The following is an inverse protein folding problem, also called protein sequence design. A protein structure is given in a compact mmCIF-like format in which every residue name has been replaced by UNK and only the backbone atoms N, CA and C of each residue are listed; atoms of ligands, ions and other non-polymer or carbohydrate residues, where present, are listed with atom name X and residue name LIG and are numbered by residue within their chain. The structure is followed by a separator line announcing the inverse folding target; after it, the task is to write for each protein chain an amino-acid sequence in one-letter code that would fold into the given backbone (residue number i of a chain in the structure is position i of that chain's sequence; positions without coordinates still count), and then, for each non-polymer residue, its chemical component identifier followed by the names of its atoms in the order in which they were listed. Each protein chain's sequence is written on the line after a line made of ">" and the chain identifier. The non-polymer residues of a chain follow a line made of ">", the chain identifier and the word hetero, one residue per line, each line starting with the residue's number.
data_IF_344189540876
#
_entry.id   IF_344189540876
#
_cell.length_a   1.000
_cell.length_b   1.000
_cell.length_c   1.000
_cell.angle_alpha   90.00
_cell.angle_beta   90.00
_cell.angle_gamma   90.00
#
_symmetry.space_group_name_H-M   'P 1'
#
loop_
_entity.id
_entity.type
_entity.pdbx_description
1 polymer ?
#
# COMPACT_ATOMS: atom_id res chain seq x y z
N UNK A 1 19.44 8.40 0.73
CA UNK A 1 19.48 9.26 -0.21
C UNK A 1 18.27 10.64 0.27
N UNK A 2 18.98 11.87 0.25
CA UNK A 2 17.67 13.02 1.00
C UNK A 2 17.29 13.79 -0.47
N UNK A 3 16.45 14.19 -0.61
CA UNK A 3 15.50 15.21 -1.51
C UNK A 3 15.09 16.45 -0.54
N UNK A 4 15.65 17.57 -1.49
CA UNK A 4 15.22 18.66 -0.75
C UNK A 4 13.94 19.81 -2.07
N UNK A 5 12.93 20.22 -0.88
CA UNK A 5 12.47 21.75 -1.92
C UNK A 5 11.83 22.59 -1.33
N UNK A 6 12.01 23.84 -1.74
CA UNK A 6 11.62 25.14 -1.15
C UNK A 6 10.46 25.73 -1.77
N UNK A 7 9.53 25.97 -1.56
CA UNK A 7 8.38 27.01 -1.72
C UNK A 7 7.68 27.72 -1.08
N UNK A 8 7.63 29.04 -1.61
CA UNK A 8 6.54 30.07 -1.14
C UNK A 8 5.03 29.05 -1.51
N UNK A 9 4.10 29.20 0.13
CA UNK A 9 2.91 28.33 0.14
C UNK A 9 1.92 29.52 0.74
N UNK A 10 1.26 29.74 0.14
CA UNK A 10 -0.24 30.44 0.30
C UNK A 10 -0.54 29.96 1.40
N UNK A 11 -1.19 30.65 2.47
CA UNK A 11 -1.95 30.05 3.61
C UNK A 11 -3.08 30.78 4.13
N UNK A 12 -3.87 30.50 4.30
CA UNK A 12 -5.16 30.52 5.44
C UNK A 12 -5.70 30.29 6.24
N UNK A 13 -6.43 31.22 6.99
CA UNK A 13 -7.23 30.13 8.56
C UNK A 13 -5.93 29.82 9.18
N UNK A 14 -4.70 30.34 9.10
CA UNK A 14 -3.61 29.79 10.10
C UNK A 14 -3.45 28.47 9.62
N UNK A 15 -3.28 27.58 8.67
CA UNK A 15 -2.75 26.41 8.29
C UNK A 15 -2.68 26.20 6.96
N UNK A 16 -1.35 25.29 7.14
CA UNK A 16 -1.27 24.70 6.21
C UNK A 16 -1.75 23.04 6.49
N UNK A 17 -1.97 22.42 5.02
CA UNK A 17 -2.25 20.97 5.34
C UNK A 17 -1.53 20.28 4.57
N UNK A 18 -1.18 18.83 5.06
CA UNK A 18 -1.02 17.71 4.28
C UNK A 18 -2.24 16.95 4.19
N UNK A 19 -2.46 16.65 2.74
CA UNK A 19 -3.35 15.46 2.48
C UNK A 19 -3.15 14.86 1.31
N UNK A 20 -3.66 13.34 1.59
CA UNK A 20 -3.97 12.34 0.67
C UNK A 20 -4.84 13.23 -0.75
N UNK A 21 -4.93 12.56 -1.74
CA UNK A 21 -6.29 13.27 -2.64
C UNK A 21 -7.70 12.52 -2.14
N UNK A 22 -8.57 13.49 -1.58
CA UNK A 22 -9.60 13.13 -1.25
C UNK A 22 -10.76 14.03 -0.10
N UNK A 23 -11.21 13.93 0.99
CA UNK A 23 -12.01 14.85 1.70
C UNK A 23 -11.68 14.53 2.97
N UNK A 24 -10.07 14.24 2.92
CA UNK A 24 -9.47 13.72 4.73
C UNK A 24 -9.54 15.30 5.28
N UNK A 25 -10.41 15.14 6.50
CA UNK A 25 -10.26 16.28 7.72
C UNK A 25 -9.11 16.38 8.30
N UNK A 26 -8.32 17.04 7.99
CA UNK A 26 -7.31 17.46 8.55
C UNK A 26 -7.95 17.76 10.39
N UNK A 27 -6.88 17.38 11.72
CA UNK A 27 -7.25 17.63 12.93
C UNK A 27 -7.36 18.85 13.33
N UNK A 28 -8.48 18.97 14.01
CA UNK A 28 -8.89 20.27 14.16
C UNK A 28 -8.23 20.52 15.44
N UNK A 29 -7.74 19.48 16.91
CA UNK A 29 -7.15 19.80 17.67
C UNK A 29 -5.97 19.24 17.94
N UNK A 30 -4.70 20.56 17.78
CA UNK A 30 -3.52 20.45 17.80
C UNK A 30 -2.88 20.87 19.22
N UNK A 31 -2.59 20.39 20.32
CA UNK A 31 -1.97 19.57 21.61
C UNK A 31 -1.38 20.79 21.62
N UNK A 32 0.04 20.54 20.72
CA UNK A 32 1.72 21.78 20.36
C UNK A 32 1.42 22.85 19.95
N UNK A 33 0.23 23.12 19.77
CA UNK A 33 0.10 24.67 18.84
C UNK A 33 0.31 24.67 17.49
N UNK A 34 1.60 23.57 17.22
CA UNK A 34 2.31 23.17 16.41
C UNK A 34 1.74 22.71 14.48
N UNK A 35 1.25 21.16 15.58
CA UNK A 35 1.34 20.23 14.60
C UNK A 35 0.48 19.04 14.83
N UNK A 36 -0.45 18.57 14.13
CA UNK A 36 -1.03 17.24 14.64
C UNK A 36 -1.74 16.10 13.45
N UNK A 37 -1.98 15.28 13.56
CA UNK A 37 -2.14 14.17 11.93
C UNK A 37 -3.32 13.40 13.33
N UNK A 38 -3.64 13.08 11.63
CA UNK A 38 -4.61 11.81 11.69
C UNK A 38 -4.55 10.84 10.39
N UNK A 39 -5.01 9.88 9.96
CA UNK A 39 -4.96 8.80 9.23
C UNK A 39 -5.35 9.69 7.88
N UNK A 40 -4.27 9.66 6.86
CA UNK A 40 -4.80 10.06 5.84
C UNK A 40 -4.42 12.39 5.62
N UNK A 41 -4.46 12.51 6.80
CA UNK A 41 -4.14 14.05 6.98
C UNK A 41 -2.82 14.37 8.26
N UNK A 42 -2.52 15.87 8.38
CA UNK A 42 -2.27 16.61 9.36
C UNK A 42 -2.03 18.03 8.79
N UNK A 43 -2.08 18.66 9.71
CA UNK A 43 -2.01 20.20 9.89
C UNK A 43 -0.74 20.88 10.66
N UNK A 44 -0.42 22.03 9.85
CA UNK A 44 0.69 22.74 10.60
C UNK A 44 0.04 24.01 10.39
N UNK A 45 0.07 24.27 11.80
CA UNK A 45 -0.22 25.89 12.56
C UNK A 45 0.28 27.04 12.27
N UNK A 46 -0.20 27.85 11.81
CA UNK A 46 0.61 28.99 11.25
C UNK A 46 0.58 30.57 12.37
N UNK A 47 1.49 30.93 12.46
CA UNK A 47 0.99 32.19 13.40
C UNK A 47 0.20 33.62 12.49
N UNK A 48 0.32 33.34 11.35
CA UNK A 48 0.07 34.27 9.79
C UNK A 48 -1.47 34.03 9.98
N UNK A 49 -2.51 34.35 9.88
CA UNK A 49 -3.63 34.29 9.51
C UNK A 49 -4.05 33.61 7.78
N UNK A 50 -3.55 34.47 7.41
CA UNK A 50 -3.49 34.93 5.90
C UNK A 50 -2.62 35.66 5.11
N UNK A 51 -1.61 34.64 3.89
CA UNK A 51 -0.57 35.51 3.54
C UNK A 51 0.19 34.60 2.47
N UNK A 52 1.65 34.37 2.42
CA UNK A 52 2.39 33.52 2.14
C UNK A 52 3.78 33.26 3.20
N UNK A 53 3.96 31.99 2.88
CA UNK A 53 5.01 31.68 4.04
C UNK A 53 6.31 30.57 3.33
N UNK A 54 7.27 30.34 4.00
CA UNK A 54 8.32 29.81 3.28
C UNK A 54 8.18 28.43 3.78
N UNK A 55 8.40 27.39 2.72
CA UNK A 55 8.34 25.88 3.50
C UNK A 55 9.41 25.48 2.73
N UNK A 56 10.10 24.86 3.27
CA UNK A 56 11.39 23.81 2.57
C UNK A 56 10.72 22.42 3.20
N UNK A 57 10.94 21.25 2.60
CA UNK A 57 10.47 20.21 2.49
C UNK A 57 11.61 19.30 2.46
N UNK A 58 12.08 18.05 3.38
CA UNK A 58 13.04 17.33 2.84
C UNK A 58 12.39 16.03 3.25
N UNK A 59 12.68 14.90 2.25
CA UNK A 59 12.24 13.76 2.59
C UNK A 59 13.97 12.89 2.73
N UNK A 60 13.77 12.18 4.05
CA UNK A 60 15.34 11.64 4.14
C UNK A 60 15.04 10.07 4.48
N UNK A 61 15.77 9.10 4.34
CA UNK A 61 15.55 7.42 4.50
C UNK A 61 15.63 7.06 5.49
N UNK A 62 15.42 7.89 6.78
CA UNK A 62 15.81 7.62 8.16
C UNK A 62 15.93 8.87 9.12
N UNK A 63 14.95 8.28 10.39
CA UNK A 63 14.96 9.23 11.37
C UNK A 63 15.92 10.60 11.39
N UNK A 64 15.98 11.80 11.82
CA UNK A 64 16.79 12.40 12.05
C UNK A 64 17.73 12.00 13.40
N UNK A 65 18.84 12.60 13.22
CA UNK A 65 20.05 11.66 14.27
C UNK A 65 20.23 12.84 14.99
N UNK A 66 20.20 14.32 14.99
CA UNK A 66 21.23 15.25 15.34
C UNK A 66 19.41 15.85 16.21
N UNK A 67 20.01 16.13 17.51
CA UNK A 67 18.94 16.75 18.48
C UNK A 67 19.03 18.08 18.14
N UNK A 68 17.97 18.41 18.06
CA UNK A 68 17.25 19.77 18.04
C UNK A 68 17.52 20.49 19.34
N UNK A 69 18.67 21.48 19.04
CA UNK A 69 19.12 22.49 19.75
C UNK A 69 17.83 23.74 19.30
N UNK A 70 17.46 24.68 20.24
CA UNK A 70 17.26 25.96 19.97
C UNK A 70 18.48 26.65 19.08
N UNK A 71 19.91 26.31 19.17
CA UNK A 71 21.00 26.92 18.53
C UNK A 71 20.82 26.59 17.09
N UNK A 72 20.50 25.96 16.59
CA UNK A 72 19.82 25.76 15.29
C UNK A 72 19.22 26.70 14.91
N UNK A 73 18.67 27.66 15.17
CA UNK A 73 17.89 29.00 14.91
C UNK A 73 16.54 28.57 14.60
N UNK A 74 16.05 27.65 15.12
CA UNK A 74 14.31 27.24 15.00
C UNK A 74 13.88 27.77 16.20
N UNK A 75 12.49 28.20 16.41
CA UNK A 75 11.98 28.58 17.12
C UNK A 75 11.30 27.51 18.03
N UNK A 76 10.65 26.99 17.80
CA UNK A 76 9.82 25.51 18.47
C UNK A 76 9.92 24.29 17.06
N UNK A 77 10.18 23.01 17.47
CA UNK A 77 10.03 21.66 16.94
C UNK A 77 8.99 20.86 16.97
N UNK A 78 8.57 20.12 16.54
CA UNK A 78 7.81 19.08 17.10
C UNK A 78 7.48 17.58 16.17
N UNK A 79 7.50 16.61 16.72
CA UNK A 79 7.66 15.44 16.17
C UNK A 79 5.90 14.61 15.57
N UNK A 80 5.11 14.24 14.56
CA UNK A 80 4.36 13.32 14.78
C UNK A 80 4.23 12.23 13.70
N UNK A 81 3.34 11.29 13.57
CA UNK A 81 3.38 10.15 12.63
C UNK A 81 2.41 10.59 11.77
N UNK A 82 2.83 10.43 10.75
CA UNK A 82 1.59 9.90 9.43
C UNK A 82 1.65 8.97 9.24
N UNK A 83 0.12 8.62 8.52
CA UNK A 83 -0.70 7.76 8.12
C UNK A 83 -1.20 7.60 6.73
N UNK A 84 -0.75 7.33 5.69
CA UNK A 84 -0.46 7.51 4.55
C UNK A 84 -1.42 6.44 3.64
N UNK A 85 -2.58 6.19 2.79
CA UNK A 85 -2.80 4.75 2.38
C UNK A 85 -2.66 5.13 0.98
N UNK A 86 -2.34 6.43 0.26
CA UNK A 86 -1.66 5.66 -1.41
C UNK A 86 -0.72 6.11 -0.91
N UNK A 87 -0.07 6.91 -0.42
CA UNK A 87 1.52 7.26 -0.80
C UNK A 87 1.55 8.19 -1.55
N UNK A 88 0.28 9.54 -1.45
CA UNK A 88 0.35 10.34 -2.19
C UNK A 88 -0.02 11.91 -1.71
N UNK A 89 0.62 11.73 -0.16
CA UNK A 89 0.24 12.86 0.72
C UNK A 89 1.12 13.90 0.22
N UNK A 90 0.38 15.28 0.22
CA UNK A 90 0.94 16.67 -0.61
C UNK A 90 0.93 17.56 0.67
N UNK A 91 1.75 18.63 0.65
CA UNK A 91 1.77 19.55 1.26
C UNK A 91 1.18 21.05 0.52
N UNK A 92 0.45 21.70 1.07
CA UNK A 92 -0.34 22.82 0.32
C UNK A 92 -0.97 24.28 2.01
N UNK A 93 -1.76 25.14 1.16
CA UNK A 93 -2.74 25.93 1.54
C UNK A 93 -3.81 25.29 1.99
N UNK A 94 -4.85 25.74 3.27
CA UNK A 94 -6.15 25.60 3.32
C UNK A 94 -6.80 26.24 2.27
N UNK A 95 -7.69 25.48 1.31
CA UNK A 95 -8.30 25.62 0.52
C UNK A 95 -8.02 26.49 -0.98
N UNK A 96 -6.48 26.29 -1.00
CA UNK A 96 -5.40 26.53 -1.87
C UNK A 96 -4.68 25.27 -3.21
N UNK A 97 -4.89 25.46 -3.97
CA UNK A 97 -4.06 23.84 -4.57
C UNK A 97 -2.58 23.41 -4.24
N UNK A 98 -2.42 22.55 -4.55
CA UNK A 98 -1.03 21.70 -4.02
C UNK A 98 -0.21 22.77 -4.63
N UNK A 99 0.71 22.78 -3.57
CA UNK A 99 1.92 23.60 -4.30
C UNK A 99 3.09 22.57 -4.96
N UNK A 100 2.35 22.65 -6.36
CA UNK A 100 3.44 21.85 -7.40
C UNK A 100 5.01 21.78 -7.46
N UNK A 101 5.84 22.68 -7.03
CA UNK A 101 7.30 22.93 -6.18
C UNK A 101 7.46 22.21 -5.20
N UNK A 102 6.34 21.51 -4.91
CA UNK A 102 7.01 20.62 -3.32
C UNK A 102 7.09 19.22 -3.47
N UNK A 103 7.73 18.40 -3.37
CA UNK A 103 7.64 16.96 -3.53
C UNK A 103 6.61 16.08 -2.74
N UNK A 104 6.02 15.19 -3.42
CA UNK A 104 5.04 14.08 -2.42
C UNK A 104 5.83 13.69 -0.94
N UNK A 105 5.32 13.77 0.14
CA UNK A 105 5.51 13.37 1.27
C UNK A 105 6.05 12.05 1.66
N UNK A 106 5.16 11.20 1.10
CA UNK A 106 5.21 9.75 1.21
C UNK A 106 5.53 8.99 -0.16
N UNK A 107 6.68 9.41 -0.57
CA UNK A 107 7.48 8.94 -1.99
C UNK A 107 7.83 7.45 -2.15
N UNK A 108 7.53 6.65 -0.49
CA UNK A 108 8.34 5.68 -0.61
C UNK A 108 6.74 4.78 -0.28
N UNK A 109 5.40 5.39 -1.37
CA UNK A 109 4.48 4.45 -1.20
C UNK A 109 3.27 5.11 -0.18
N UNK A 110 2.04 3.72 0.28
CA UNK A 110 1.33 3.79 1.42
C UNK A 110 2.82 3.47 2.96
N UNK A 111 2.06 3.62 4.14
CA UNK A 111 3.02 3.74 4.75
C UNK A 111 2.62 4.02 6.32
N UNK A 112 3.40 4.39 7.11
CA UNK A 112 3.83 5.20 8.47
C UNK A 112 4.95 6.30 8.26
N UNK A 113 4.67 7.10 8.53
CA UNK A 113 6.12 7.92 8.09
C UNK A 113 6.08 9.00 9.75
N UNK A 114 7.03 9.13 9.80
CA UNK A 114 7.79 10.05 10.81
C UNK A 114 7.84 11.43 10.38
N UNK A 115 7.07 12.73 10.61
CA UNK A 115 7.24 14.00 10.40
C UNK A 115 8.16 14.77 11.74
N UNK A 116 9.10 15.48 10.59
CA UNK A 116 9.23 16.64 12.03
C UNK A 116 9.00 17.89 11.59
N UNK A 117 8.64 18.47 12.04
CA UNK A 117 8.28 20.11 11.99
C UNK A 117 8.96 21.42 12.94
N UNK A 118 9.92 21.87 11.82
CA UNK A 118 10.74 22.76 12.17
C UNK A 118 9.66 24.41 11.85
N UNK A 119 9.52 25.29 13.02
CA UNK A 119 9.07 26.55 12.96
C UNK A 119 10.21 27.78 13.33
N UNK A 120 9.79 28.65 12.94
CA UNK A 120 10.39 30.19 13.00
C UNK A 120 9.47 31.14 12.76
N UNK A 121 9.17 32.67 13.64
CA UNK A 121 8.86 33.95 13.20
C UNK A 121 7.51 34.03 13.30
N UNK A 122 6.70 32.78 13.56
CA UNK A 122 5.02 32.51 13.97
C UNK A 122 5.17 34.35 14.84
N UNK A 123 5.67 34.11 15.49
CA UNK A 123 5.13 35.44 16.51
C UNK A 123 5.43 36.65 16.09
N UNK A 124 6.08 37.04 14.83
CA UNK A 124 6.56 37.93 14.39
C UNK A 124 5.29 38.58 13.76
N UNK A 125 4.43 38.46 13.07
CA UNK A 125 3.14 38.97 12.04
C UNK A 125 2.19 37.98 12.24
N UNK A 126 2.37 37.90 13.92
CA UNK A 126 0.69 37.06 14.41
C UNK A 126 -0.32 37.56 14.05
N UNK A 127 -1.17 36.93 13.32
CA UNK A 127 -2.52 37.12 12.85
C UNK A 127 -2.51 38.34 11.87
N UNK A 128 -1.47 38.54 10.95
CA UNK A 128 -1.43 39.62 10.36
C UNK A 128 -1.84 38.81 8.64
N UNK A 129 -1.59 39.66 8.03
CA UNK A 129 -2.39 39.59 6.33
C UNK A 129 -1.11 39.85 5.20
N UNK A 130 -0.07 39.19 4.96
CA UNK A 130 1.26 39.61 4.48
C UNK A 130 1.29 39.06 3.19
N UNK A 131 2.03 39.42 2.25
CA UNK A 131 2.71 39.13 1.03
C UNK A 131 3.67 39.22 0.74
N UNK A 132 4.61 38.94 1.94
CA UNK A 132 6.11 38.49 2.24
C UNK A 132 6.45 37.79 3.53
N UNK A 133 7.08 36.61 2.83
CA UNK A 133 7.11 35.08 4.43
C UNK A 133 8.29 36.25 5.40
N UNK A 134 7.25 36.06 6.57
CA UNK A 134 7.73 36.30 7.67
C UNK A 134 8.19 35.10 8.55
N UNK A 135 7.25 34.19 8.59
CA UNK A 135 7.75 32.35 8.78
C UNK A 135 7.98 32.01 7.69
N UNK A 136 8.61 31.02 8.46
CA UNK A 136 9.53 29.68 7.77
C UNK A 136 9.30 28.44 8.83
N UNK A 137 9.06 27.59 8.10
CA UNK A 137 9.05 26.50 8.21
C UNK A 137 9.75 25.04 7.34
N UNK A 138 10.42 23.72 8.20
CA UNK A 138 11.04 23.05 7.22
C UNK A 138 10.40 21.36 8.00
N UNK A 139 9.65 21.05 7.02
CA UNK A 139 9.27 20.06 7.23
C UNK A 139 10.12 18.73 6.59
N UNK A 140 10.43 17.87 7.92
CA UNK A 140 11.17 16.38 7.45
C UNK A 140 10.52 15.53 7.62
N UNK A 141 10.55 14.76 6.76
CA UNK A 141 9.64 13.16 6.73
C UNK A 141 10.63 11.93 6.01
N UNK A 142 10.59 10.86 6.76
CA UNK A 142 10.96 9.71 6.79
C UNK A 142 10.37 8.20 6.99
N UNK A 143 10.11 7.50 6.36
CA UNK A 143 9.80 5.84 6.20
C UNK A 143 9.78 5.92 7.90
N UNK A 144 8.62 5.11 8.72
CA UNK A 144 9.28 4.13 9.30
C UNK A 144 8.59 2.82 9.04
N UNK A 145 7.44 2.66 8.43
CA UNK A 145 7.06 1.09 8.17
C UNK A 145 6.29 1.82 6.52
N UNK A 146 7.09 1.32 5.85
CA UNK A 146 6.68 1.01 4.34
C UNK A 146 6.79 0.11 3.12
N UNK A 147 6.38 0.15 1.92
CA UNK A 147 6.58 -1.35 1.25
C UNK A 147 5.28 -2.38 1.26
N UNK A 148 5.77 -3.35 0.72
CA UNK A 148 4.44 -4.36 0.36
C UNK A 148 3.83 -4.80 2.09
N UNK A 149 4.88 -4.70 3.27
CA UNK A 149 4.04 -5.41 4.50
C UNK A 149 3.54 -4.84 4.94
N UNK A 150 4.26 -2.77 5.09
CA UNK A 150 3.19 -2.19 5.93
C UNK A 150 1.56 -1.79 5.03
N UNK A 151 1.91 -1.98 3.42
CA UNK A 151 0.76 -1.67 2.86
C UNK A 151 -0.08 -2.68 3.28
N UNK A 152 0.15 -3.96 3.91
CA UNK A 152 -0.44 -4.80 4.47
C UNK A 152 -1.61 -5.33 5.61
N UNK A 153 -0.67 -4.26 6.61
CA UNK A 153 -0.74 -3.41 7.72
C UNK A 153 -1.42 -2.29 7.75
N UNK A 154 -1.57 -1.49 6.68
CA UNK A 154 -2.55 -0.27 6.48
C UNK A 154 -3.37 -0.42 6.00
N UNK A 155 -3.70 -1.51 5.12
CA UNK A 155 -5.25 -1.84 4.73
C UNK A 155 -6.33 -1.61 6.44
N UNK A 156 -7.17 -2.42 6.00
CA UNK A 156 -8.87 -2.08 6.43
C UNK A 156 -8.15 -2.09 8.14
N UNK A 157 -7.62 -3.26 8.58
CA UNK A 157 -7.30 -3.48 9.55
C UNK A 157 -6.80 -1.96 10.88
N UNK A 158 -6.13 -1.18 10.21
CA UNK A 158 -5.48 0.23 11.22
C UNK A 158 -6.54 1.17 10.71
N UNK A 159 -7.71 0.78 9.82
CA UNK A 159 -8.63 1.81 9.50
C UNK A 159 -10.03 1.07 11.18
N UNK A 160 -9.83 0.42 11.29
CA UNK A 160 -10.91 -0.68 12.57
C UNK A 160 -10.26 -0.46 13.58
N UNK A 161 -9.05 -0.55 13.45
CA UNK A 161 -8.36 -0.37 15.54
C UNK A 161 -8.24 1.28 15.45
N UNK A 162 -8.49 2.08 14.72
CA UNK A 162 -8.61 3.68 15.05
C UNK A 162 -9.66 3.51 15.01
N UNK A 163 -10.87 3.07 14.87
CA UNK A 163 -12.41 3.04 14.97
C UNK A 163 -12.84 3.94 13.86
N UNK A 164 -12.37 3.45 12.52
CA UNK A 164 -12.88 4.54 11.40
C UNK A 164 -13.66 3.44 10.46
N UNK A 165 -14.44 3.19 10.55
CA UNK A 165 -15.20 1.02 9.85
C UNK A 165 -15.85 1.78 8.61
N UNK A 166 -16.20 3.07 7.91
CA UNK A 166 -16.42 3.64 7.27
C UNK A 166 -15.27 3.91 5.80
N UNK A 167 -14.19 4.41 6.96
CA UNK A 167 -12.98 4.27 5.94
C UNK A 167 -12.60 2.36 5.35
N UNK A 168 -12.49 1.77 6.07
CA UNK A 168 -12.65 0.26 5.71
C UNK A 168 -13.38 -0.02 4.61
N UNK A 169 -14.64 0.59 4.52
CA UNK A 169 -16.08 0.73 3.19
C UNK A 169 -15.36 1.24 2.29
N UNK A 170 -15.21 2.90 2.42
CA UNK A 170 -14.42 3.54 1.23
C UNK A 170 -12.85 3.44 0.61
N UNK A 171 -12.15 2.28 1.62
CA UNK A 171 -10.70 1.76 0.93
C UNK A 171 -11.45 0.71 0.09
N UNK A 172 -12.14 -0.15 0.65
CA UNK A 172 -12.99 -1.58 -0.40
C UNK A 172 -13.47 -0.72 -1.90
N UNK A 173 -14.43 0.49 -1.25
CA UNK A 173 -14.70 0.78 -2.50
C UNK A 173 -14.49 1.62 -3.34
N UNK A 174 -12.91 2.27 -2.92
CA UNK A 174 -11.57 2.78 -3.67
C UNK A 174 -11.54 1.36 -4.18
N UNK A 175 -10.93 0.60 -3.99
CA UNK A 175 -10.28 -0.85 -4.43
C UNK A 175 -11.52 -1.18 -5.44
N UNK A 176 -12.54 -1.40 -5.63
CA UNK A 176 -13.55 -1.68 -6.18
C UNK A 176 -13.62 -0.84 -7.37
N UNK A 177 -13.64 0.18 -7.25
CA UNK A 177 -13.80 1.19 -8.00
C UNK A 177 -12.94 1.61 -9.12
N UNK A 178 -11.77 1.58 -8.15
CA UNK A 178 -10.21 1.81 -9.12
C UNK A 178 -9.27 0.23 -9.49
N UNK A 179 -10.57 -0.86 -9.16
CA UNK A 179 -10.01 -2.24 -9.93
C UNK A 179 -10.16 -2.57 -11.20
N UNK A 180 -10.55 -1.33 -11.78
CA UNK A 180 -10.31 -0.90 -13.40
C UNK A 180 -9.26 0.12 -13.80
N UNK A 181 -8.33 -0.37 -14.78
CA UNK A 181 -7.25 0.43 -14.44
C UNK A 181 -6.83 1.78 -14.83
N UNK A 182 -6.42 2.73 -13.80
CA UNK A 182 -6.09 4.10 -14.45
C UNK A 182 -5.14 4.04 -15.23
N UNK A 183 -4.93 4.35 -16.19
CA UNK A 183 -3.80 4.99 -17.38
C UNK A 183 -3.78 6.04 -16.53
N UNK A 184 -2.16 5.85 -15.97
CA UNK A 184 -1.36 6.78 -15.35
C UNK A 184 -1.12 8.23 -16.19
N UNK A 185 -0.82 8.99 -14.55
CA UNK A 185 -0.01 10.09 -14.57
C UNK A 185 0.61 10.14 -13.49
N UNK A 186 1.55 9.94 -12.84
CA UNK A 186 2.11 10.62 -12.11
C UNK A 186 3.33 9.53 -11.33
N UNK A 187 3.57 8.03 -11.61
CA UNK A 187 4.76 7.73 -11.90
C UNK A 187 6.04 8.31 -12.20
N UNK A 188 7.15 9.31 -11.13
CA UNK A 188 7.89 9.13 -11.53
C UNK A 188 9.09 7.88 -11.50
N UNK A 189 9.84 7.45 -12.89
CA UNK A 189 11.08 6.56 -12.42
C UNK A 189 12.08 6.68 -11.73
N UNK A 190 12.39 5.33 -11.26
CA UNK A 190 13.62 5.27 -10.07
C UNK A 190 13.92 3.94 -9.67
N UNK A 191 12.87 3.80 -8.97
CA UNK A 191 13.26 1.97 -8.44
C UNK A 191 12.59 0.95 -9.42
N UNK A 192 13.23 0.25 -10.30
CA UNK A 192 12.81 -0.79 -10.74
C UNK A 192 11.96 -2.06 -9.58
N UNK A 193 10.63 -2.60 -9.94
CA UNK A 193 9.69 -3.52 -9.29
C UNK A 193 11.33 -4.43 -8.83
N UNK A 194 11.10 -5.28 -7.55
CA UNK A 194 11.88 -5.82 -7.36
C UNK A 194 12.17 -6.77 -8.53
N UNK A 195 13.10 -7.09 -9.65
CA UNK A 195 13.38 -7.38 -10.76
C UNK A 195 13.58 -9.46 -10.34
N UNK A 196 13.69 -9.54 -8.88
CA UNK A 196 13.71 -10.35 -8.27
C UNK A 196 12.65 -11.63 -8.33
N UNK A 197 12.41 -12.86 -9.43
CA UNK A 197 11.31 -13.31 -9.48
C UNK A 197 11.60 -14.34 -8.27
N UNK A 198 11.48 -14.60 -7.40
CA UNK A 198 11.16 -15.70 -5.80
C UNK A 198 11.63 -17.21 -6.60
N UNK A 199 12.67 -17.71 -5.85
CA UNK A 199 13.01 -19.33 -6.04
C UNK A 199 11.63 -19.76 -5.77
N UNK A 200 11.11 -20.77 -6.51
CA UNK A 200 10.28 -22.10 -6.38
C UNK A 200 10.27 -22.48 -4.95
N UNK A 201 8.78 -22.59 -4.12
CA UNK A 201 9.14 -23.40 -2.78
C UNK A 201 7.65 -24.23 -3.12
N UNK A 202 8.34 -25.68 -2.54
CA UNK A 202 7.33 -26.46 -1.82
C UNK A 202 7.21 -26.70 -0.54
N UNK A 203 6.27 -26.74 -0.28
CA UNK A 203 5.36 -27.25 0.95
C UNK A 203 3.90 -28.07 1.37
N UNK A 204 3.64 -28.13 2.33
CA UNK A 204 2.26 -29.25 2.53
C UNK A 204 1.44 -28.31 3.03
N UNK A 205 0.28 -28.22 2.52
CA UNK A 205 -0.95 -27.56 2.84
C UNK A 205 -2.56 -28.90 3.89
N UNK A 206 -2.84 -28.10 4.26
CA UNK A 206 -4.01 -28.74 4.77
C UNK A 206 -4.85 -28.25 4.08
N UNK A 207 -6.15 -29.21 3.29
CA UNK A 207 -7.00 -28.81 3.07
C UNK A 207 -8.26 -29.17 3.55
N UNK A 208 -9.29 -28.72 3.64
CA UNK A 208 -10.42 -28.70 4.40
C UNK A 208 -11.96 -28.78 4.17
N UNK A 209 -12.80 -28.87 3.72
CA UNK A 209 -13.95 -28.35 3.07
C UNK A 209 -13.76 -28.72 1.85
N UNK A 210 -13.45 -30.05 1.45
CA UNK A 210 -12.95 -29.88 -0.20
C UNK A 210 -12.07 -28.40 -0.67
N UNK A 211 -11.09 -27.67 0.12
CA UNK A 211 -10.60 -26.20 -0.06
C UNK A 211 -9.12 -26.56 0.62
N UNK A 212 -8.54 -25.75 -0.82
CA UNK A 212 -7.40 -25.30 -0.48
C UNK A 212 -7.28 -23.06 -0.45
N UNK A 213 -7.34 -22.71 0.58
CA UNK A 213 -7.44 -21.53 0.49
C UNK A 213 -6.12 -20.74 0.23
N UNK A 214 -6.16 -19.45 -0.33
CA UNK A 214 -5.25 -18.70 -0.38
C UNK A 214 -6.03 -17.50 -0.09
N UNK A 215 -5.74 -16.31 0.79
CA UNK A 215 -5.99 -15.22 1.48
C UNK A 215 -4.70 -14.22 1.70
N UNK A 216 -5.82 -13.00 1.82
CA UNK A 216 -4.48 -11.61 2.44
C UNK A 216 -4.99 -11.92 3.71
N UNK A 217 -3.68 -12.81 4.86
CA UNK A 217 -4.19 -12.77 5.77
C UNK A 217 -4.47 -11.76 6.93
N UNK A 218 -4.30 -10.19 5.61
CA UNK A 218 -4.63 -9.16 6.82
C UNK A 218 -6.17 -8.91 6.51
N UNK A 219 -6.93 -9.46 5.31
CA UNK A 219 -8.04 -9.60 5.73
C UNK A 219 -9.15 -10.72 5.85
N UNK A 220 -9.65 -10.75 7.09
CA UNK A 220 -10.19 -11.81 8.23
C UNK A 220 -11.85 -11.59 7.48
N UNK A 221 -12.16 -10.74 6.57
CA UNK A 221 -13.41 -10.83 6.29
C UNK A 221 -13.48 -10.66 4.46
N UNK A 222 -12.51 -11.28 4.14
CA UNK A 222 -12.83 -11.25 2.21
C UNK A 222 -13.28 -12.20 2.25
N UNK A 223 -14.15 -12.01 1.42
CA UNK A 223 -15.73 -12.79 0.86
C UNK A 223 -14.80 -13.86 0.42
N UNK A 224 -15.54 -15.23 1.03
CA UNK A 224 -14.74 -16.49 0.58
C UNK A 224 -14.70 -17.08 -0.72
N UNK A 225 -14.39 -17.03 -1.90
CA UNK A 225 -15.25 -17.88 -3.33
C UNK A 225 -16.18 -19.03 -2.55
N UNK A 226 -17.02 -19.09 -3.32
CA UNK A 226 -17.78 -20.45 -3.74
C UNK A 226 -17.04 -21.53 -4.15
N UNK A 227 -17.15 -22.73 -4.02
CA UNK A 227 -16.83 -24.13 -4.56
C UNK A 227 -17.09 -24.04 -5.94
N UNK A 228 -15.91 -23.94 -6.46
CA UNK A 228 -15.84 -23.48 -8.33
C UNK A 228 -16.75 -25.09 -8.83
N UNK A 229 -16.99 -25.27 -9.58
CA UNK A 229 -17.23 -26.52 -10.30
C UNK A 229 -16.06 -27.04 -11.41
N UNK A 230 -14.52 -25.99 -11.69
CA UNK A 230 -13.82 -26.17 -11.83
C UNK A 230 -12.37 -26.21 -10.93
N UNK A 231 -11.44 -26.03 -10.95
CA UNK A 231 -10.41 -26.48 -9.94
C UNK A 231 -10.29 -25.11 -9.38
N UNK A 232 -10.28 -23.66 -9.54
CA UNK A 232 -10.35 -22.33 -8.64
C UNK A 232 -11.14 -21.71 -9.14
N UNK A 233 -11.96 -20.79 -7.74
CA UNK A 233 -12.49 -19.83 -7.68
C UNK A 233 -11.48 -18.32 -7.40
N UNK A 234 -12.03 -17.13 -7.67
CA UNK A 234 -11.18 -15.61 -7.06
C UNK A 234 -12.10 -14.90 -6.34
N UNK A 235 -11.77 -14.07 -6.06
CA UNK A 235 -12.45 -12.96 -5.32
C UNK A 235 -11.08 -12.37 -4.66
N UNK A 236 -11.58 -10.36 -4.40
CA UNK A 236 -10.70 -9.60 -4.38
C UNK A 236 -10.16 -10.18 -2.82
N UNK A 237 -8.74 -10.41 -2.89
CA UNK A 237 -7.94 -11.28 -1.51
C UNK A 237 -8.62 -12.25 -1.22
N UNK A 238 -8.97 -12.73 -1.98
CA UNK A 238 -9.55 -14.39 -1.20
C UNK A 238 -9.46 -15.73 -2.91
N UNK A 239 -8.50 -16.63 -2.85
CA UNK A 239 -9.02 -17.49 -3.73
C UNK A 239 -9.28 -18.86 -3.37
N UNK A 240 -9.75 -20.09 -3.98
CA UNK A 240 -10.40 -21.27 -3.53
C UNK A 240 -9.97 -21.89 -4.72
N UNK A 241 -8.87 -23.26 -4.15
CA UNK A 241 -8.72 -24.32 -4.86
C UNK A 241 -9.01 -25.44 -4.70
N UNK A 242 -10.06 -26.03 -5.55
CA UNK A 242 -11.16 -26.92 -5.26
C UNK A 242 -10.24 -28.25 -4.66
N UNK A 243 -10.27 -28.78 -3.68
CA UNK A 243 -9.97 -30.77 -3.77
C UNK A 243 -10.53 -31.84 -3.59
N UNK A 244 -9.81 -32.66 -3.91
CA UNK A 244 -10.46 -33.86 -3.81
C UNK A 244 -10.60 -34.05 -2.79
N UNK A 245 -9.77 -33.66 -1.73
CA UNK A 245 -9.85 -34.16 -0.43
C UNK A 245 -10.40 -33.54 0.41
N UNK A 246 -11.73 -34.31 1.12
CA UNK A 246 -12.18 -33.26 2.30
C UNK A 246 -11.39 -32.78 3.32
N UNK A 247 -10.74 -33.56 3.54
CA UNK A 247 -10.00 -33.03 4.68
C UNK A 247 -8.53 -33.52 4.72
N UNK A 248 -7.37 -32.96 4.75
CA UNK A 248 -6.11 -33.96 5.00
C UNK A 248 -5.17 -32.96 4.62
N UNK A 249 -3.86 -33.36 4.16
CA UNK A 249 -2.89 -32.69 2.91
C UNK A 249 -2.70 -33.00 2.36
N UNK A 250 -1.97 -31.85 1.64
CA UNK A 250 -1.94 -31.84 -0.52
C UNK A 250 -0.61 -31.06 -0.18
N UNK A 251 0.41 -31.93 -1.65
CA UNK A 251 1.44 -30.88 -1.65
C UNK A 251 1.20 -29.66 -2.40
N UNK A 252 1.52 -28.72 -2.17
CA UNK A 252 1.59 -27.38 -3.16
C UNK A 252 3.74 -26.85 -3.23
N UNK A 253 3.42 -26.66 -4.93
CA UNK A 253 4.58 -26.16 -5.41
C UNK A 253 3.97 -24.87 -6.24
N UNK A 254 4.58 -23.79 -5.74
CA UNK A 254 4.46 -22.50 -5.55
C UNK A 254 5.80 -21.93 -7.05
N UNK A 255 5.62 -21.51 -8.10
CA UNK A 255 5.88 -21.17 -9.42
C UNK A 255 5.99 -19.83 -9.44
N UNK A 256 6.87 -18.86 -9.27
CA UNK A 256 6.78 -17.88 -9.44
C UNK A 256 7.74 -17.01 -11.13
N UNK A 257 6.90 -16.02 -11.84
CA UNK A 257 7.41 -16.26 -13.24
C UNK A 257 7.33 -14.48 -13.89
N UNK A 258 7.62 -14.34 -14.46
CA UNK A 258 8.03 -12.60 -14.71
C UNK A 258 6.87 -12.39 -15.83
N UNK A 259 6.59 -13.34 -16.51
CA UNK A 259 5.05 -13.39 -17.26
C UNK A 259 4.25 -14.94 -17.83
N UNK A 260 3.10 -14.76 -18.19
CA UNK A 260 2.30 -15.84 -18.64
C UNK A 260 3.29 -16.90 -19.24
N UNK A 261 2.96 -18.36 -18.54
CA UNK A 261 3.53 -19.59 -18.69
C UNK A 261 2.74 -19.97 -20.41
N UNK A 262 4.04 -19.72 -21.34
CA UNK A 262 3.65 -20.24 -22.37
C UNK A 262 2.89 -22.07 -22.93
N UNK A 263 3.60 -22.62 -22.08
CA UNK A 263 2.82 -24.01 -22.66
C UNK A 263 2.19 -24.58 -20.70
N UNK A 264 1.50 -25.71 -21.40
CA UNK A 264 0.60 -25.99 -19.78
C UNK A 264 2.01 -27.31 -19.69
N UNK A 265 1.94 -26.98 -18.25
CA UNK A 265 3.25 -28.12 -17.77
C UNK A 265 2.57 -29.34 -17.82
N UNK A 266 3.73 -30.01 -18.81
CA UNK A 266 3.89 -31.74 -19.43
C UNK A 266 3.65 -32.51 -17.58
N UNK A 267 2.75 -33.67 -17.92
CA UNK A 267 2.19 -34.44 -16.58
C UNK A 267 1.36 -34.18 -15.69
N UNK A 268 0.28 -33.24 -15.67
CA UNK A 268 -0.63 -32.65 -14.64
C UNK A 268 -1.57 -33.32 -15.15
N UNK A 269 -3.03 -33.50 -14.51
CA UNK A 269 -3.97 -34.39 -14.82
C UNK A 269 -4.89 -33.02 -15.60
N UNK A 270 -5.02 -31.91 -14.96
CA UNK A 270 -5.80 -30.96 -15.04
C UNK A 270 -5.26 -29.54 -14.89
N UNK A 271 -5.68 -28.39 -15.20
CA UNK A 271 -5.17 -26.99 -15.37
C UNK A 271 -6.25 -26.13 -15.28
N UNK A 272 -6.50 -24.90 -14.84
CA UNK A 272 -6.58 -23.63 -14.65
C UNK A 272 -6.14 -22.66 -14.54
N UNK A 273 -6.58 -21.79 -15.33
CA UNK A 273 -5.88 -20.51 -15.54
C UNK A 273 -6.86 -19.43 -14.99
N UNK A 274 -6.71 -18.66 -13.89
CA UNK A 274 -7.58 -17.42 -13.17
C UNK A 274 -6.46 -15.54 -12.97
N UNK A 275 -7.42 -15.06 -13.18
CA UNK A 275 -6.85 -13.92 -12.99
C UNK A 275 -7.62 -13.40 -11.26
N UNK A 276 -6.43 -12.74 -10.40
CA UNK A 276 -7.06 -12.28 -9.09
C UNK A 276 -6.08 -11.42 -8.90
N UNK A 277 -6.86 -10.44 -8.17
CA UNK A 277 -6.59 -9.13 -7.35
C UNK A 277 -6.48 -9.07 -6.42
N UNK A 278 -5.06 -8.80 -5.41
CA UNK A 278 -5.01 -7.97 -4.20
C UNK A 278 -4.58 -6.77 -3.88
N UNK A 279 -5.15 -6.75 -2.97
CA UNK A 279 -5.25 -5.25 -2.44
C UNK A 279 -4.12 -4.36 -1.25
N UNK A 280 -3.23 -5.26 -0.80
CA UNK A 280 -2.06 -5.67 0.04
C UNK A 280 -1.02 -5.93 -0.79
N UNK A 281 -0.98 -6.38 -1.51
CA UNK A 281 0.10 -7.28 -1.95
C UNK A 281 0.13 -8.54 -1.17
N UNK A 282 -0.38 -9.12 -0.39
CA UNK A 282 -0.02 -10.27 0.16
C UNK A 282 -0.96 -11.00 0.05
N UNK A 283 -0.45 -12.61 -0.88
CA UNK A 283 -1.63 -13.36 -0.51
C UNK A 283 -0.48 -14.50 -0.09
N UNK A 284 -1.46 -15.47 1.04
CA UNK A 284 -0.68 -16.61 1.33
C UNK A 284 -1.40 -17.83 1.54
N UNK A 285 -1.08 -19.17 1.30
CA UNK A 285 -1.93 -20.33 1.62
C UNK A 285 -1.93 -20.50 3.02
N UNK A 286 -3.29 -20.38 3.39
CA UNK A 286 -3.59 -20.41 5.14
C UNK A 286 -3.50 -21.17 5.84
N UNK A 287 -2.70 -22.36 5.49
CA UNK A 287 -2.27 -23.99 5.97
C UNK A 287 -1.23 -24.51 5.76
N UNK A 288 -0.53 -23.42 4.43
CA UNK A 288 1.13 -24.54 3.99
C UNK A 288 2.19 -23.91 5.14
N UNK A 289 2.70 -25.39 5.27
CA UNK A 289 4.21 -25.32 6.63
C UNK A 289 4.95 -25.50 5.25
N UNK A 290 5.96 -24.42 5.28
CA UNK A 290 7.34 -24.50 4.23
C UNK A 290 8.42 -24.80 5.58
N UNK A 291 9.48 -25.29 5.45
CA UNK A 291 10.17 -25.73 6.00
C UNK A 291 11.20 -24.37 6.85
N UNK A 292 10.81 -23.48 6.23
CA UNK A 292 11.48 -22.09 6.75
C UNK A 292 10.99 -21.27 7.81
N UNK A 293 9.90 -21.47 8.15
CA UNK A 293 8.95 -21.09 9.37
C UNK A 293 8.44 -19.35 8.15
N UNK A 294 8.62 -18.89 7.18
CA UNK A 294 7.87 -18.07 6.45
C UNK A 294 6.67 -18.23 5.37
N UNK A 295 5.85 -17.98 5.92
CA UNK A 295 4.67 -18.59 4.72
C UNK A 295 4.88 -18.00 3.15
N UNK A 296 5.46 -18.32 2.02
CA UNK A 296 5.45 -17.97 0.72
C UNK A 296 4.44 -16.74 0.47
N UNK A 297 4.52 -15.58 -0.26
CA UNK A 297 3.37 -14.42 -0.49
C UNK A 297 3.41 -14.97 -1.86
N UNK A 298 2.17 -15.07 -2.71
CA UNK A 298 1.95 -15.34 -3.98
C UNK A 298 2.29 -14.19 -4.46
N UNK A 299 1.93 -12.91 -4.17
CA UNK A 299 2.14 -11.37 -4.93
C UNK A 299 3.51 -10.91 -4.78
N UNK A 300 4.90 -11.62 -5.21
CA UNK A 300 5.69 -10.80 -5.12
C UNK A 300 6.05 -9.47 -5.74
N UNK A 301 5.35 -8.76 -6.28
CA UNK A 301 5.21 -7.73 -7.21
C UNK A 301 4.57 -6.59 -5.95
N UNK A 302 3.84 -6.81 -4.84
CA UNK A 302 3.31 -6.26 -4.08
C UNK A 302 1.99 -5.97 -4.93
N UNK A 303 1.05 -5.22 -4.28
CA UNK A 303 -0.62 -4.99 -4.60
C UNK A 303 -0.96 -5.00 -6.17
N UNK A 304 -1.70 -5.35 -6.70
CA UNK A 304 -2.14 -5.68 -8.16
C UNK A 304 -3.32 -6.94 -8.74
N UNK A 305 -2.76 -7.04 -10.06
CA UNK A 305 -3.43 -8.02 -10.60
C UNK A 305 -2.85 -8.72 -11.04
N UNK A 306 -3.08 -10.06 -10.89
CA UNK A 306 -2.16 -11.74 -11.19
C UNK A 306 -2.89 -12.37 -11.95
N UNK A 307 -2.02 -13.31 -12.77
CA UNK A 307 -2.15 -14.46 -13.23
C UNK A 307 -2.15 -15.64 -12.60
N UNK A 308 -2.72 -16.52 -12.48
CA UNK A 308 -2.32 -17.63 -11.84
C UNK A 308 -3.03 -19.16 -12.81
N UNK A 309 -1.99 -20.00 -12.81
CA UNK A 309 -2.68 -20.84 -13.50
C UNK A 309 -2.08 -22.04 -12.56
N UNK A 310 -3.34 -22.80 -11.92
CA UNK A 310 -3.28 -23.65 -10.87
C UNK A 310 -3.50 -25.06 -12.01
N UNK A 311 -2.41 -26.58 -11.43
CA UNK A 311 -2.35 -27.93 -12.06
C UNK A 311 -2.41 -28.71 -10.87
N UNK A 312 -3.54 -29.77 -11.34
CA UNK A 312 -3.54 -30.36 -10.14
C UNK A 312 -3.00 -32.06 -10.68
N UNK A 313 -2.92 -32.33 -9.47
CA UNK A 313 -2.69 -34.17 -10.46
C UNK A 313 -3.04 -34.90 -9.37
N UNK A 314 -3.17 -36.46 -9.66
CA UNK A 314 -3.39 -37.49 -8.74
C UNK A 314 -5.44 -37.35 -8.35
N UNK A 315 -6.19 -36.71 -9.48
CA UNK A 315 -7.48 -36.82 -9.09
C UNK A 315 -7.90 -37.80 -9.62
N UNK A 316 -7.72 -38.96 -10.34
CA UNK A 316 -8.30 -40.46 -10.96
C UNK A 316 -7.96 -41.64 -10.59
N UNK A 317 -9.15 -42.38 -9.64
CA UNK A 317 -9.11 -43.33 -9.45
C UNK A 317 -8.84 -44.13 -8.40
N UNK A 318 -9.51 -45.23 -7.52
CA UNK A 318 -9.53 -45.64 -6.16
C UNK A 318 -8.37 -45.88 -5.23
N UNK A 319 -8.56 -45.45 -3.98
CA UNK A 319 -7.79 -45.70 -3.17
C UNK A 319 -6.49 -46.71 -3.00
N UNK A 320 -5.27 -46.52 -2.82
CA UNK A 320 -4.26 -46.86 -1.81
C UNK A 320 -2.91 -46.63 -1.66
N UNK A 321 -2.85 -46.13 -2.97
CA UNK A 321 -0.94 -46.16 -3.02
C UNK A 321 -0.39 -44.88 -3.99
N UNK A 322 -1.50 -44.18 -4.60
CA UNK A 322 -1.29 -43.24 -4.97
C UNK A 322 -0.20 -41.71 -4.24
N UNK A 323 0.20 -40.97 -5.16
CA UNK A 323 1.24 -40.33 -4.71
C UNK A 323 0.34 -38.86 -4.48
N UNK A 324 0.64 -38.49 -3.18
CA UNK A 324 -0.30 -37.57 -2.94
C UNK A 324 -0.75 -36.38 -3.70
N UNK A 325 -2.06 -35.72 -3.25
CA UNK A 325 -3.10 -34.91 -4.06
C UNK A 325 -1.63 -33.82 -4.40
N UNK A 326 -1.13 -33.06 -5.21
CA UNK A 326 -0.69 -32.11 -5.31
C UNK A 326 -0.82 -31.01 -6.20
N UNK A 327 -0.81 -30.29 -6.11
CA UNK A 327 -0.78 -28.63 -6.67
C UNK A 327 0.17 -27.95 -6.86
N UNK A 328 0.71 -27.54 -8.72
CA UNK A 328 1.41 -26.59 -9.28
C UNK A 328 0.71 -24.56 -9.16
N UNK A 329 1.16 -24.16 -8.47
CA UNK A 329 0.82 -22.83 -8.59
C UNK A 329 1.39 -22.13 -9.58
N UNK A 330 1.54 -21.65 -10.70
CA UNK A 330 2.24 -20.55 -11.75
C UNK A 330 1.59 -19.45 -11.18
N UNK A 331 2.27 -18.68 -10.63
CA UNK A 331 1.87 -17.04 -10.36
C UNK A 331 2.81 -16.36 -11.52
N UNK A 332 2.13 -15.00 -11.96
CA UNK A 332 3.04 -14.23 -12.99
C UNK A 332 2.35 -12.52 -13.14
N UNK A 333 2.69 -11.49 -12.94
CA UNK A 333 2.13 -10.47 -12.82
C UNK A 333 1.90 -10.17 -14.09
N UNK A 334 0.41 -9.80 -14.04
CA UNK A 334 -0.13 -9.14 -15.25
C UNK A 334 0.28 -7.38 -15.39
N UNK A 335 1.27 -7.42 -16.19
CA UNK A 335 1.27 -5.36 -16.82
C UNK A 335 0.05 -5.39 -16.85
N UNK A 336 -0.17 -4.51 -16.51
CA UNK A 336 -1.39 -3.21 -17.06
C UNK A 336 -0.90 -2.44 -18.69
N UNK A 337 -1.42 -3.30 -19.40
CA UNK A 337 -0.98 -2.57 -21.10
C UNK A 337 -1.31 -1.30 -21.26
N UNK A 338 -0.75 -0.22 -21.84
CA UNK A 338 -0.99 0.94 -22.54
C UNK A 338 -2.71 0.88 -23.01
N UNK A 339 -3.70 1.47 -22.09
CA UNK A 339 -4.68 1.72 -22.45
C UNK A 339 -4.72 1.99 -24.65
N UNK A 340 -5.67 1.12 -25.07
CA UNK A 340 -5.70 1.47 -26.37
C UNK A 340 -6.31 2.79 -26.80
N UNK A 341 -5.17 3.30 -27.32
CA UNK A 341 -5.36 5.04 -27.80
C UNK A 341 -6.95 5.17 -28.56
N UNK A 342 -8.07 5.59 -28.08
CA UNK A 342 -9.21 6.12 -28.57
C UNK A 342 -8.68 7.28 -29.67
N UNK A 343 -8.99 7.01 -31.07
CA UNK A 343 -9.13 7.48 -32.36
C UNK A 343 -10.27 8.60 -32.27
N UNK A 344 -9.93 9.99 -31.85
CA UNK A 344 -10.86 11.27 -32.40
C UNK A 344 -11.26 11.06 -33.40
N UNK A 345 -12.63 11.07 -33.17
CA UNK A 345 -13.91 11.28 -34.53
C UNK A 345 -14.37 12.82 -33.95
#
# INVERSE_FOLDING_TARGET
>A
MSTSARAEVYVSYHQLLIQEQGDEVAPFDVPNRLTASAPGAAVILTGLHTGVVDVTVRLVDAPPTEPDEPSGGWDEVHDVQLVSFTGEMRLGGFGMGLADSLPVLTAHGPGRYGMRVHARGRDVAEDAVSGVPAEFYQVTVWPIDVGPQAHARLGIGVAQELGLPDKSREIREWAKQHGLPQSERGRIAGAPPPQHVPSPVRGVAVADGHRLRVVNPFQDTASVPELPAGLVATAPDSLVIRTLKRRGTVDVLINWQPTAPRFPAESWEESEEVEFVTTTGVMQVVSMSSDEDQRPNLTYQGAGRYGLRVHGRARGGRLSNRPRESYLLVVWPIELGPAAARVPG
#
